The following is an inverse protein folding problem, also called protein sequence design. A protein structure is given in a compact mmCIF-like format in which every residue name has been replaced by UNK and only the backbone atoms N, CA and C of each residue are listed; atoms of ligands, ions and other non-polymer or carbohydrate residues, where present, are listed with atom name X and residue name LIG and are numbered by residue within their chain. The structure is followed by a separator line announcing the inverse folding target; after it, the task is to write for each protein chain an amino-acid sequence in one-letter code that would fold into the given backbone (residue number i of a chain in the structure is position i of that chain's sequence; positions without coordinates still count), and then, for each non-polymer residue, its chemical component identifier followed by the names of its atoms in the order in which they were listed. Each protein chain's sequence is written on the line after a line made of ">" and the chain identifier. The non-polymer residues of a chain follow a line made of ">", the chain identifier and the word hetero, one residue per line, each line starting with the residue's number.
data_IF_093841972769
#
_entry.id   IF_093841972769
#
_cell.length_a   1.000
_cell.length_b   1.000
_cell.length_c   1.000
_cell.angle_alpha   90.00
_cell.angle_beta   90.00
_cell.angle_gamma   90.00
#
_symmetry.space_group_name_H-M   'P 1'
#
loop_
_entity.id
_entity.type
_entity.pdbx_description
1 polymer ?
#
# COMPACT_ATOMS: atom_id res chain seq x y z
N UNK A 1 5.57 -6.14 -1.52
CA UNK A 1 6.45 -5.53 -0.55
C UNK A 1 8.16 -5.70 -1.44
N UNK A 2 9.17 -5.05 -1.84
CA UNK A 2 10.28 -4.72 -2.32
C UNK A 2 11.34 -3.68 -1.33
N UNK A 3 12.60 -3.66 -1.49
CA UNK A 3 13.47 -2.58 -1.22
C UNK A 3 13.38 -2.44 0.10
N UNK A 4 12.88 -3.55 1.25
CA UNK A 4 13.10 -3.73 2.80
C UNK A 4 11.54 -3.51 3.16
N UNK A 5 10.84 -3.15 2.75
CA UNK A 5 9.65 -2.66 2.91
C UNK A 5 8.78 -4.15 3.61
N UNK A 6 9.55 -4.99 2.85
CA UNK A 6 8.60 -6.20 3.54
C UNK A 6 9.30 -6.41 4.92
N UNK A 7 10.13 -6.18 5.28
CA UNK A 7 10.33 -5.97 6.91
C UNK A 7 9.22 -4.95 7.82
N UNK A 8 8.75 -4.45 7.43
CA UNK A 8 7.27 -3.68 8.42
C UNK A 8 6.56 -4.81 8.44
N UNK A 9 6.16 -6.02 7.49
CA UNK A 9 5.32 -6.75 7.41
C UNK A 9 5.68 -8.34 7.72
N UNK A 10 6.50 -8.32 8.61
CA UNK A 10 6.94 -9.66 9.24
C UNK A 10 7.81 -10.39 8.23
N UNK A 11 8.52 -9.87 7.38
CA UNK A 11 9.31 -10.41 6.04
C UNK A 11 8.66 -10.93 5.34
N UNK A 12 7.28 -11.02 4.86
CA UNK A 12 6.65 -11.47 4.03
C UNK A 12 6.38 -10.08 3.01
N UNK A 13 6.69 -10.62 1.69
CA UNK A 13 6.78 -10.12 0.32
C UNK A 13 5.64 -10.08 -0.64
N UNK A 14 4.86 -10.89 -0.49
CA UNK A 14 3.52 -11.17 -0.98
C UNK A 14 2.20 -11.47 -0.27
N UNK A 15 1.31 -10.92 -0.23
CA UNK A 15 -0.06 -10.99 0.20
C UNK A 15 -0.98 -11.01 -0.66
N UNK A 16 -2.21 -12.34 -1.00
CA UNK A 16 -3.02 -11.86 -1.40
C UNK A 16 -4.40 -11.13 -0.52
N UNK A 17 -4.88 -10.35 -0.88
CA UNK A 17 -6.17 -9.83 0.19
C UNK A 17 -7.25 -9.88 -0.78
N UNK A 18 -8.11 -9.84 0.15
CA UNK A 18 -9.64 -9.92 -0.48
C UNK A 18 -10.20 -8.49 0.66
N UNK A 19 -9.99 -7.27 -0.22
CA UNK A 19 -11.01 -6.32 0.04
C UNK A 19 -12.52 -6.28 -0.06
N UNK A 20 -13.46 -5.66 0.17
CA UNK A 20 -14.98 -5.61 -0.03
C UNK A 20 -14.91 -4.39 -0.80
N UNK A 21 -15.72 -4.40 -1.92
CA UNK A 21 -15.49 -3.67 -3.22
C UNK A 21 -15.90 -2.36 -2.88
N UNK A 22 -16.71 -2.01 -1.28
CA UNK A 22 -16.85 -0.93 -1.48
C UNK A 22 -16.33 -0.55 0.47
N UNK A 23 -15.90 0.67 0.62
CA UNK A 23 -15.57 1.68 1.84
C UNK A 23 -16.70 1.22 2.74
N UNK A 24 -16.73 1.73 4.13
CA UNK A 24 -17.85 1.14 5.20
C UNK A 24 -18.80 2.73 4.89
N UNK A 25 -18.43 3.70 4.51
CA UNK A 25 -19.08 4.92 4.01
C UNK A 25 -19.93 4.71 2.87
N UNK A 26 -19.33 3.56 1.99
CA UNK A 26 -20.13 3.14 0.48
C UNK A 26 -19.25 3.37 -0.49
N UNK A 27 -18.75 4.08 -0.51
CA UNK A 27 -17.63 4.66 -1.24
C UNK A 27 -16.83 3.50 -2.42
N UNK A 28 -16.06 3.15 -4.13
CA UNK A 28 -15.33 2.34 -3.96
C UNK A 28 -14.09 1.96 -2.97
N UNK A 29 -13.65 0.78 -2.95
CA UNK A 29 -12.49 0.51 -2.39
C UNK A 29 -11.09 1.12 -3.44
N UNK A 30 -10.81 2.45 -2.70
CA UNK A 30 -9.34 2.66 -3.76
C UNK A 30 -7.72 2.29 -3.13
N UNK A 31 -6.97 2.74 -3.61
CA UNK A 31 -5.40 2.85 -3.13
C UNK A 31 -5.40 3.12 -2.04
N UNK A 32 -6.13 4.29 -1.37
CA UNK A 32 -5.94 5.31 0.62
C UNK A 32 -6.33 4.25 1.05
N UNK A 33 -7.66 3.65 0.83
CA UNK A 33 -8.82 2.69 1.82
C UNK A 33 -7.48 1.07 2.02
N UNK A 34 -6.97 0.64 0.73
CA UNK A 34 -6.07 -0.06 0.93
C UNK A 34 -4.84 0.23 1.49
N UNK A 35 -4.28 1.48 1.64
CA UNK A 35 -3.04 1.50 2.65
C UNK A 35 -3.00 1.60 4.09
N UNK A 36 -4.70 2.13 4.33
CA UNK A 36 -5.15 2.56 5.91
C UNK A 36 -5.83 0.67 6.30
N UNK A 37 -6.32 0.27 5.24
CA UNK A 37 -6.60 -1.35 5.67
C UNK A 37 -4.99 -2.22 6.04
N UNK A 38 -4.43 -1.87 4.85
CA UNK A 38 -2.84 -2.73 5.49
C UNK A 38 -2.61 -2.43 6.76
N UNK A 39 -1.82 -1.02 7.10
CA UNK A 39 -1.80 -0.60 8.33
C UNK A 39 -2.61 -0.96 9.30
N UNK A 40 -3.92 -1.03 9.34
CA UNK A 40 -4.74 -1.88 10.18
C UNK A 40 -4.45 -3.42 10.46
N UNK A 41 -4.55 -4.25 9.41
CA UNK A 41 -4.12 -5.70 9.46
C UNK A 41 -3.06 -6.41 9.29
N UNK A 42 -2.02 -5.53 8.73
CA UNK A 42 -1.01 -6.24 7.98
C UNK A 42 0.25 -5.93 9.02
N UNK A 43 0.51 -4.20 8.88
CA UNK A 43 1.85 -3.84 9.78
C UNK A 43 2.04 -4.80 10.77
N UNK A 44 3.31 -5.17 11.34
CA UNK A 44 3.63 -5.67 12.31
C UNK A 44 5.16 -4.27 13.36
N UNK A 45 5.35 -3.06 12.59
CA UNK A 45 5.99 -2.39 12.70
C UNK A 45 5.14 -0.94 13.26
N UNK A 46 6.02 -0.13 13.84
CA UNK A 46 5.73 1.28 14.31
C UNK A 46 4.74 2.21 12.75
N UNK A 47 3.83 2.43 13.15
CA UNK A 47 2.87 2.89 12.31
C UNK A 47 3.51 4.35 10.90
N UNK A 48 4.38 5.19 12.36
CA UNK A 48 5.12 6.36 11.25
C UNK A 48 6.51 5.69 10.00
N UNK A 49 6.76 4.46 10.38
CA UNK A 49 7.84 3.93 9.22
C UNK A 49 6.69 3.09 7.98
N UNK A 50 5.81 3.18 8.00
CA UNK A 50 4.69 3.15 6.68
C UNK A 50 3.93 4.40 6.34
N UNK A 51 3.48 5.40 6.93
CA UNK A 51 2.32 5.91 6.48
C UNK A 51 2.57 7.59 7.32
N UNK A 52 2.88 8.29 6.50
CA UNK A 52 2.93 9.56 7.06
C UNK A 52 2.03 10.87 6.19
N UNK A 53 1.19 11.70 6.57
CA UNK A 53 -0.02 12.44 6.53
C UNK A 53 -1.08 11.96 5.50
N UNK A 54 -1.58 10.97 6.37
CA UNK A 54 -2.27 10.41 5.69
C UNK A 54 -2.20 9.28 4.53
N UNK A 55 -1.09 9.46 3.94
CA UNK A 55 -0.49 8.42 2.86
C UNK A 55 0.50 7.72 3.19
N UNK A 56 1.18 6.63 1.75
CA UNK A 56 2.17 6.02 2.47
C UNK A 56 3.60 7.18 2.56
N UNK A 57 4.93 6.82 3.83
CA UNK A 57 6.27 7.42 4.08
C UNK A 57 6.82 7.95 3.21
N UNK A 58 7.00 9.01 2.75
CA UNK A 58 8.21 10.07 1.69
C UNK A 58 9.15 8.69 1.86
N UNK A 59 9.83 8.33 0.76
CA UNK A 59 10.87 7.20 0.29
C UNK A 59 10.08 6.03 0.19
N UNK A 60 8.68 5.56 0.24
CA UNK A 60 8.36 4.40 -0.20
C UNK A 60 7.58 4.70 -1.65
N UNK A 61 8.13 4.35 -2.64
CA UNK A 61 7.42 4.06 -4.15
C UNK A 61 6.05 3.17 -3.84
N UNK A 62 5.46 3.54 -5.10
CA UNK A 62 4.21 2.74 -4.91
C UNK A 62 3.92 2.47 -6.22
N UNK A 63 3.46 1.14 -7.16
CA UNK A 63 3.54 1.10 -8.21
C UNK A 63 1.94 -0.26 -8.34
N UNK A 64 1.20 0.60 -9.57
CA UNK A 64 -0.16 -0.10 -9.89
C UNK A 64 -0.22 -1.01 -11.08
N UNK A 65 -0.03 -2.14 -10.65
CA UNK A 65 0.39 -3.22 -12.14
C UNK A 65 1.56 -2.73 -12.91
N UNK A 66 2.94 -2.35 -12.38
CA UNK A 66 4.02 -2.14 -12.57
C UNK A 66 3.90 -1.10 -13.54
N UNK A 67 3.46 -0.05 -12.83
CA UNK A 67 2.86 1.16 -13.42
C UNK A 67 3.03 2.34 -12.28
N UNK A 68 4.28 3.18 -12.51
CA UNK A 68 4.25 4.18 -11.16
C UNK A 68 3.14 4.84 -10.84
N UNK A 69 2.16 4.94 -9.60
CA UNK A 69 0.78 5.49 -9.14
C UNK A 69 0.52 6.96 -9.64
N UNK A 70 1.43 7.84 -9.98
CA UNK A 70 1.27 8.91 -9.80
C UNK A 70 1.05 9.10 -11.78
N UNK A 71 1.00 7.68 -12.28
CA UNK A 71 -0.10 8.13 -13.77
C UNK A 71 -1.18 7.59 -13.68
N UNK A 72 -1.64 6.92 -12.28
CA UNK A 72 -2.86 5.94 -12.01
C UNK A 72 -3.48 6.61 -10.88
N UNK A 73 -3.53 7.82 -11.06
CA UNK A 73 -4.25 8.51 -10.21
C UNK A 73 -4.37 8.51 -8.59
N UNK A 74 -2.74 8.34 -8.47
CA UNK A 74 -2.23 7.93 -6.78
C UNK A 74 -3.33 7.02 -5.74
N UNK A 75 -3.59 7.73 -4.62
CA UNK A 75 -4.48 7.27 -3.61
C UNK A 75 -5.92 7.32 -3.87
N UNK A 76 -6.10 8.12 -5.34
CA UNK A 76 -7.44 7.65 -5.73
C UNK A 76 -8.12 6.71 -6.94
N UNK A 77 -7.18 6.03 -7.17
CA UNK A 77 -7.18 4.78 -7.99
C UNK A 77 -8.13 3.29 -7.93
N UNK A 78 -9.08 3.49 -8.38
CA UNK A 78 -10.38 2.44 -7.72
C UNK A 78 -9.74 1.32 -7.96
N UNK A 79 -9.78 0.15 -6.80
CA UNK A 79 -9.16 -1.14 -7.17
C UNK A 79 -10.46 -1.82 -7.89
N UNK A 80 -9.72 -2.80 -8.95
CA UNK A 80 -10.00 -3.80 -9.63
C UNK A 80 -9.60 -4.80 -9.31
N UNK A 81 -10.46 -6.48 -9.28
CA UNK A 81 -9.83 -7.31 -9.47
C UNK A 81 -8.48 -7.83 -10.17
N UNK A 82 -7.87 -8.34 -9.24
CA UNK A 82 -6.46 -8.82 -9.93
C UNK A 82 -5.12 -7.54 -9.73
N UNK A 83 -5.62 -6.00 -8.88
CA UNK A 83 -4.65 -5.46 -9.40
C UNK A 83 -3.20 -5.68 -8.49
N UNK A 84 -2.09 -5.61 -9.06
CA UNK A 84 -1.27 -5.74 -8.47
C UNK A 84 -0.53 -4.59 -7.26
N UNK A 85 -0.48 -4.71 -6.48
CA UNK A 85 0.13 -3.37 -5.94
C UNK A 85 1.15 -3.32 -5.09
N UNK A 86 2.38 -2.90 -5.54
CA UNK A 86 3.69 -2.54 -4.98
C UNK A 86 4.41 -1.78 -4.14
N UNK A 87 4.49 -2.14 -3.00
CA UNK A 87 5.09 -0.91 -2.05
C UNK A 87 6.95 -1.39 -1.99
N UNK A 88 7.84 -0.12 -2.34
CA UNK A 88 9.14 -0.26 -2.99
C UNK A 88 9.59 0.30 -1.42
N UNK A 89 10.05 0.56 -0.80
CA UNK A 89 11.42 1.52 -0.02
C UNK A 89 12.56 2.26 -0.58
N UNK A 90 12.85 2.95 -0.69
CA UNK A 90 13.83 3.67 -1.29
C UNK A 90 14.87 3.95 0.08
N UNK A 91 14.41 3.95 1.14
CA UNK A 91 15.66 4.80 2.43
C UNK A 91 16.26 3.60 2.56
N UNK A 92 16.18 2.12 2.79
CA UNK A 92 16.67 1.25 3.54
C UNK A 92 17.80 0.51 2.61
N UNK A 93 18.64 1.35 1.53
CA UNK A 93 20.07 0.43 0.88
C UNK A 93 21.11 1.56 1.75
N UNK A 94 21.22 0.88 2.76
CA UNK A 94 22.66 0.40 3.68
C UNK A 94 23.59 -0.55 2.85
#
# INVERSE_FOLDING_TARGET
>A
YRGGAELLFGNVREHTIKLPPQTPDGRPSDVAFLIHWIRDNLLKERVELFIENDTVRPGILVLINDTDWELEDEGDHVLVPNDEIVFISTLHGG
#
